data_IF_448203405751
#
_entry.id   IF_448203405751
#
_cell.length_a   1.000
_cell.length_b   1.000
_cell.length_c   1.000
_cell.angle_alpha   90.00
_cell.angle_beta   90.00
_cell.angle_gamma   90.00
#
_symmetry.space_group_name_H-M   'P 1'
#
loop_
_entity.id
_entity.type
_entity.pdbx_description
1 polymer ?
#
# COMPACT_ATOMS: atom_id res chain seq x y z
N UNK A 1 -14.64 7.87 -15.51
CA UNK A 1 -13.08 7.16 -15.61
C UNK A 1 -13.43 6.39 -14.14
N UNK A 2 -12.39 5.47 -14.39
CA UNK A 2 -12.38 4.83 -12.90
C UNK A 2 -12.83 5.29 -12.00
N UNK A 3 -13.34 4.66 -10.97
CA UNK A 3 -13.26 5.33 -9.43
C UNK A 3 -12.12 4.84 -8.58
N UNK A 4 -11.64 5.63 -8.09
CA UNK A 4 -10.12 5.36 -7.64
C UNK A 4 -10.49 6.02 -5.89
N UNK A 5 -10.41 5.32 -4.84
CA UNK A 5 -10.09 5.62 -3.70
C UNK A 5 -8.76 5.26 -2.76
N UNK A 6 -7.93 6.60 -2.71
CA UNK A 6 -6.62 7.05 -1.84
C UNK A 6 -6.92 6.61 -0.52
N UNK A 7 -5.78 5.24 -0.27
CA UNK A 7 -6.02 4.54 0.85
C UNK A 7 -4.45 5.03 1.71
N UNK A 8 -5.02 5.62 2.83
CA UNK A 8 -3.43 6.10 3.81
C UNK A 8 -4.02 5.45 5.01
N UNK A 9 -3.02 4.84 6.05
CA UNK A 9 -2.93 4.30 7.33
C UNK A 9 -1.45 4.36 7.61
N UNK A 10 -1.88 5.89 8.87
CA UNK A 10 -0.65 5.60 9.96
C UNK A 10 -0.82 4.59 11.12
N UNK A 11 0.23 4.97 11.84
CA UNK A 11 0.10 4.59 13.32
C UNK A 11 -1.02 4.87 13.85
N UNK A 12 -2.01 4.31 14.47
CA UNK A 12 -2.89 5.06 15.40
C UNK A 12 -2.55 5.42 16.65
N UNK A 13 -1.65 5.16 17.16
CA UNK A 13 -1.13 5.96 18.39
C UNK A 13 -0.26 7.38 18.02
N UNK A 14 -0.42 8.28 19.08
CA UNK A 14 0.62 9.32 18.63
C UNK A 14 1.98 9.35 18.82
N UNK A 15 2.43 9.93 17.76
CA UNK A 15 4.20 9.85 17.48
C UNK A 15 5.02 11.09 18.27
N UNK A 16 6.19 9.87 18.52
CA UNK A 16 6.54 11.27 19.60
C UNK A 16 8.23 11.35 18.79
N UNK A 17 8.40 12.45 18.94
CA UNK A 17 8.22 13.63 19.59
C UNK A 17 7.15 14.53 18.41
N UNK A 18 7.55 14.55 17.11
CA UNK A 18 7.54 15.56 16.24
C UNK A 18 6.38 14.75 15.06
N UNK A 19 6.25 13.09 15.56
CA UNK A 19 5.77 13.00 14.07
C UNK A 19 4.63 13.09 13.38
N UNK A 20 3.47 13.41 14.28
CA UNK A 20 2.19 13.63 13.73
C UNK A 20 1.85 15.02 13.36
N UNK A 21 2.76 15.86 13.40
CA UNK A 21 2.95 17.25 12.98
C UNK A 21 3.36 17.02 11.40
N UNK A 22 4.34 15.95 11.19
CA UNK A 22 4.73 15.42 9.67
C UNK A 22 3.59 15.01 8.90
N UNK A 23 2.52 13.72 9.97
CA UNK A 23 1.27 12.91 9.48
C UNK A 23 0.85 13.99 8.89
N UNK A 24 0.08 15.22 9.66
CA UNK A 24 -0.38 16.26 9.20
C UNK A 24 -0.38 16.98 7.85
N UNK A 25 0.87 17.06 7.98
CA UNK A 25 1.34 17.46 6.16
C UNK A 25 1.15 16.97 5.26
N UNK A 26 1.48 15.67 5.56
CA UNK A 26 1.65 14.82 4.41
C UNK A 26 -0.09 14.42 4.18
N UNK A 27 -1.02 14.00 5.20
CA UNK A 27 -2.55 14.05 5.02
C UNK A 27 -2.99 15.53 4.16
N UNK A 28 -2.69 16.83 4.35
CA UNK A 28 -2.75 17.88 3.64
C UNK A 28 -2.47 17.92 2.34
N UNK A 29 -0.97 17.45 2.04
CA UNK A 29 -0.63 17.48 1.04
C UNK A 29 -2.01 16.12 -0.15
N UNK A 30 -1.64 15.38 -0.18
CA UNK A 30 -2.33 14.01 -0.54
C UNK A 30 -4.30 14.55 -0.89
N UNK A 31 -4.69 15.36 0.78
CA UNK A 31 -6.28 16.26 0.13
C UNK A 31 -5.47 17.32 -1.02
N UNK A 32 -4.90 18.02 -0.99
CA UNK A 32 -4.78 18.98 -2.12
C UNK A 32 -4.41 18.55 -3.38
N UNK A 33 -4.26 17.28 -3.79
CA UNK A 33 -3.78 16.42 -5.17
C UNK A 33 -5.10 15.44 -5.01
N UNK A 34 -5.66 15.23 -4.04
CA UNK A 34 -6.82 14.15 -4.59
C UNK A 34 -8.33 15.20 -4.59
N UNK A 35 -8.31 16.35 -4.52
CA UNK A 35 -9.17 17.64 -4.77
C UNK A 35 -9.03 17.50 -5.95
N UNK A 36 -7.52 17.69 -6.71
CA UNK A 36 -7.39 18.75 -7.81
C UNK A 36 -7.81 17.58 -9.04
N UNK A 37 -7.33 15.95 -8.92
CA UNK A 37 -7.71 14.89 -9.98
C UNK A 37 -8.69 13.94 -9.22
N UNK A 38 -10.01 14.63 -8.42
CA UNK A 38 -11.26 13.96 -8.41
C UNK A 38 -11.45 12.47 -7.51
N UNK A 39 -10.18 12.32 -6.72
CA UNK A 39 -9.78 11.11 -5.85
C UNK A 39 -10.50 10.82 -4.69
N UNK A 40 -11.30 10.12 -4.14
CA UNK A 40 -11.74 9.98 -3.11
C UNK A 40 -10.52 9.45 -1.76
N UNK A 41 -10.63 9.86 -0.73
CA UNK A 41 -9.68 9.82 0.78
C UNK A 41 -10.05 8.76 1.14
N UNK A 42 -9.49 7.82 1.87
CA UNK A 42 -9.98 6.89 3.04
C UNK A 42 -8.78 6.83 4.02
N UNK A 43 -8.89 7.32 5.29
CA UNK A 43 -7.55 7.47 6.34
C UNK A 43 -8.01 6.40 7.32
N UNK A 44 -7.41 5.63 7.78
CA UNK A 44 -7.90 4.49 8.10
C UNK A 44 -7.01 4.63 9.65
N UNK A 45 -7.49 4.95 10.51
CA UNK A 45 -6.95 5.20 12.25
C UNK A 45 -7.45 3.44 12.97
N UNK A 46 -7.83 2.73 12.62
CA UNK A 46 -8.35 1.42 13.02
C UNK A 46 -6.98 0.38 12.99
N UNK A 47 -6.75 -0.46 13.70
CA UNK A 47 -6.33 -2.13 13.57
C UNK A 47 -7.51 -2.99 13.64
N UNK A 48 -7.94 -3.35 12.35
CA UNK A 48 -8.81 -4.50 12.36
C UNK A 48 -8.35 -5.83 12.40
N UNK A 49 -6.80 -6.51 12.79
CA UNK A 49 -6.87 -7.34 13.30
C UNK A 49 -5.59 -6.99 13.95
N UNK A 50 -5.35 -7.74 15.23
CA UNK A 50 -4.40 -7.84 16.07
C UNK A 50 -3.42 -8.99 15.75
N UNK A 51 -3.35 -9.69 14.74
CA UNK A 51 -2.17 -10.94 14.34
C UNK A 51 -1.44 -10.09 13.20
N UNK A 52 -2.40 -9.35 12.06
CA UNK A 52 -1.75 -8.50 11.31
C UNK A 52 -1.51 -6.95 11.43
N UNK A 53 -0.69 -6.66 12.67
CA UNK A 53 -0.28 -5.50 13.14
C UNK A 53 0.72 -4.47 12.53
N UNK A 54 1.09 -3.80 12.81
CA UNK A 54 1.89 -2.77 11.97
C UNK A 54 1.98 -2.69 10.43
N UNK A 55 2.74 -2.72 9.57
CA UNK A 55 2.91 -2.59 8.08
C UNK A 55 2.07 -3.72 7.60
N UNK A 56 1.29 -4.93 8.41
CA UNK A 56 0.52 -5.94 7.88
C UNK A 56 -0.93 -5.62 7.97
N UNK A 57 -1.11 -4.81 8.64
CA UNK A 57 -2.53 -3.53 9.04
C UNK A 57 -3.46 -3.49 7.12
N UNK A 58 -2.82 -3.31 6.50
CA UNK A 58 -2.84 -2.77 5.00
C UNK A 58 -3.93 -4.21 4.72
N UNK A 59 -3.48 -5.27 4.73
CA UNK A 59 -4.27 -6.21 4.15
C UNK A 59 -5.51 -6.60 4.43
N UNK A 60 -6.24 -6.63 5.42
CA UNK A 60 -7.18 -6.98 6.27
C UNK A 60 -7.95 -5.68 5.60
N UNK A 61 -7.46 -4.84 5.95
CA UNK A 61 -8.19 -3.31 5.91
C UNK A 61 -8.37 -2.95 3.88
N UNK A 62 -7.58 -3.45 3.25
CA UNK A 62 -7.66 -3.22 1.74
C UNK A 62 -9.07 -4.80 1.31
N UNK A 63 -8.66 -5.65 1.88
CA UNK A 63 -9.78 -6.80 1.92
C UNK A 63 -11.24 -6.26 1.69
N UNK A 64 -10.89 -5.85 3.27
CA UNK A 64 -12.90 -5.10 3.69
C UNK A 64 -13.06 -4.40 2.53
N UNK A 65 -12.05 -3.18 2.39
CA UNK A 65 -12.83 -2.09 1.34
C UNK A 65 -13.23 -2.81 -0.15
N UNK A 66 -12.84 -3.62 -0.55
CA UNK A 66 -12.65 -4.26 -1.39
C UNK A 66 -14.16 -5.39 -2.11
N UNK A 67 -15.10 -5.31 -0.49
CA UNK A 67 -15.76 -5.81 -0.37
C UNK A 67 -16.87 -5.04 -0.11
N UNK A 68 -16.84 -3.93 0.62
CA UNK A 68 -17.86 -3.05 0.99
C UNK A 68 -17.51 -1.93 -0.04
N UNK A 69 -16.66 -1.95 -0.60
CA UNK A 69 -17.03 -0.49 -1.82
C UNK A 69 -17.23 -1.16 -3.04
N UNK A 70 -18.56 -1.67 -3.60
CA UNK A 70 -18.94 -2.59 -4.80
C UNK A 70 -18.12 -1.60 -6.07
N UNK A 71 -18.60 0.13 -5.63
CA UNK A 71 -18.62 1.07 -6.96
C UNK A 71 -17.16 1.42 -6.80
N UNK A 72 -15.73 0.93 -6.21
CA UNK A 72 -14.21 0.95 -6.29
C UNK A 72 -13.70 0.21 -7.26
N UNK A 73 -12.86 0.69 -8.34
CA UNK A 73 -12.58 0.11 -9.18
C UNK A 73 -11.16 0.13 -9.14
N UNK A 74 -10.12 1.04 -8.57
CA UNK A 74 -9.31 0.78 -8.25
C UNK A 74 -8.75 1.65 -6.51
N UNK A 75 -8.16 0.74 -6.03
CA UNK A 75 -7.58 1.16 -4.33
C UNK A 75 -5.93 1.50 -4.80
N UNK A 76 -6.09 2.69 -4.38
CA UNK A 76 -4.67 2.92 -4.39
C UNK A 76 -4.08 3.46 -2.96
N UNK A 77 -2.81 2.21 -2.44
CA UNK A 77 -2.39 2.47 -1.52
C UNK A 77 -1.13 3.05 -1.52
N UNK A 78 -1.24 4.49 -0.78
CA UNK A 78 -0.14 5.14 -0.67
C UNK A 78 0.43 5.51 0.67
N UNK A 79 1.66 4.86 1.42
CA UNK A 79 2.42 5.05 2.82
C UNK A 79 1.71 6.90 3.25
N UNK A 80 2.25 6.89 4.80
CA UNK A 80 1.75 7.96 5.47
C UNK A 80 3.17 8.57 5.10
N UNK A 81 4.02 8.53 4.68
CA UNK A 81 5.47 9.33 4.45
C UNK A 81 5.82 9.24 3.27
N UNK A 82 4.73 9.02 2.07
CA UNK A 82 5.19 9.27 0.72
C UNK A 82 4.32 10.58 0.65
N UNK A 83 5.14 11.38 -0.05
CA UNK A 83 4.14 12.44 -0.60
C UNK A 83 3.94 12.88 -2.70
N UNK A 84 3.49 13.71 -2.65
CA UNK A 84 2.79 14.13 -4.42
C UNK A 84 3.75 15.49 -4.42
N UNK A 85 4.36 15.50 -5.45
CA UNK A 85 5.87 16.61 -5.52
C UNK A 85 5.09 17.10 -7.14
N UNK A 86 4.52 15.94 -7.79
CA UNK A 86 3.89 16.48 -9.22
C UNK A 86 2.38 16.46 -8.70
N UNK A 87 1.85 18.16 -8.80
CA UNK A 87 0.24 18.06 -8.51
C UNK A 87 -0.36 17.89 -9.59
N UNK A 88 -0.12 18.04 -10.66
CA UNK A 88 -0.57 18.31 -12.42
C UNK A 88 -0.53 16.64 -12.84
N UNK A 89 0.64 15.80 -12.36
CA UNK A 89 0.14 14.68 -13.08
C UNK A 89 -0.74 13.46 -12.92
N UNK A 90 -1.13 13.07 -13.67
CA UNK A 90 -2.59 12.12 -13.86
C UNK A 90 -2.36 10.70 -13.97
N UNK A 91 -2.51 9.79 -12.98
CA UNK A 91 -2.15 8.29 -13.48
C UNK A 91 -2.79 8.05 -14.44
N UNK A 92 -2.11 7.58 -16.09
CA UNK A 92 -2.34 7.47 -16.83
C UNK A 92 -3.64 5.52 -16.73
N UNK A 93 -5.05 5.55 -15.97
CA UNK A 93 -5.06 4.11 -15.90
C UNK A 93 -5.91 3.83 -17.17
N UNK A 94 -6.26 4.16 -18.38
CA UNK A 94 -6.24 3.33 -19.89
C UNK A 94 -4.96 2.36 -19.79
N UNK A 95 -3.88 3.04 -19.68
CA UNK A 95 -2.37 2.23 -20.05
C UNK A 95 -2.81 0.55 -18.89
N UNK A 96 -3.49 0.75 -17.92
CA UNK A 96 -3.43 -0.39 -17.07
C UNK A 96 -4.53 -1.17 -17.41
N UNK A 97 -5.58 -1.12 -18.42
CA UNK A 97 -6.51 -1.92 -18.64
C UNK A 97 -6.80 -3.37 -18.42
N UNK A 98 -5.93 -3.85 -18.78
CA UNK A 98 -5.65 -5.79 -19.02
C UNK A 98 -4.81 -5.70 -17.62
N UNK A 99 -4.71 -4.81 -16.57
CA UNK A 99 -3.83 -5.44 -15.37
C UNK A 99 -4.69 -5.17 -14.18
N UNK A 100 -4.14 -6.00 -12.93
CA UNK A 100 -4.80 -6.00 -11.64
C UNK A 100 -3.81 -5.34 -10.45
N UNK A 101 -2.82 -5.51 -10.88
CA UNK A 101 -1.87 -4.69 -10.03
C UNK A 101 -0.64 -3.69 -10.65
N UNK A 102 -0.59 -2.65 -10.42
CA UNK A 102 0.30 -1.60 -10.76
C UNK A 102 1.35 -0.90 -9.48
N UNK A 103 2.76 -1.67 -9.61
CA UNK A 103 3.76 -1.11 -8.84
C UNK A 103 4.83 -0.64 -9.10
N UNK A 104 5.25 0.00 -8.58
CA UNK A 104 6.99 1.21 -9.04
C UNK A 104 7.97 -0.40 -8.65
N UNK A 105 8.87 -0.08 -9.68
CA UNK A 105 9.87 -1.18 -9.54
C UNK A 105 10.45 -1.45 -10.67
N UNK A 106 11.43 -2.68 -10.59
CA UNK A 106 12.52 -2.65 -11.56
C UNK A 106 12.53 -4.15 -11.88
N UNK A 107 12.12 -4.27 -13.03
CA UNK A 107 11.79 -6.04 -13.63
C UNK A 107 13.26 -6.29 -13.15
N UNK A 108 14.61 -6.19 -13.52
CA UNK A 108 15.66 -6.90 -13.68
C UNK A 108 15.97 -7.17 -11.90
N UNK A 109 15.77 -6.21 -11.40
CA UNK A 109 15.77 -6.25 -9.85
C UNK A 109 15.07 -7.29 -9.30
N UNK A 110 13.67 -7.58 -9.17
CA UNK A 110 12.47 -8.28 -9.34
C UNK A 110 12.66 -10.03 -9.30
N UNK A 111 12.66 -9.76 -11.20
CA UNK A 111 12.92 -11.26 -11.71
C UNK A 111 14.78 -11.69 -11.69
N UNK A 112 15.59 -11.29 -11.55
CA UNK A 112 16.72 -11.94 -11.48
C UNK A 112 17.30 -11.46 -10.71
N UNK A 113 17.60 -10.38 -9.89
CA UNK A 113 18.38 -10.22 -8.72
C UNK A 113 17.56 -10.52 -7.23
N UNK A 114 16.09 -10.89 -7.44
CA UNK A 114 15.31 -11.26 -6.45
C UNK A 114 15.28 -9.87 -5.25
N UNK A 115 16.11 -8.51 -5.44
CA UNK A 115 16.45 -7.71 -4.32
C UNK A 115 14.89 -7.25 -3.92
N UNK A 116 14.77 -7.26 -2.71
CA UNK A 116 13.90 -6.90 -1.65
C UNK A 116 13.97 -5.21 -1.88
N UNK A 117 14.32 -4.20 -2.18
CA UNK A 117 14.27 -3.18 -2.95
C UNK A 117 13.25 -3.15 -4.17
N UNK A 118 13.28 -4.14 -5.11
CA UNK A 118 13.19 -4.18 -6.44
C UNK A 118 11.30 -3.63 -6.45
N UNK A 119 10.58 -3.31 -5.61
CA UNK A 119 9.40 -2.90 -5.78
C UNK A 119 9.65 -2.27 -4.31
N UNK A 120 8.17 -0.99 -4.30
CA UNK A 120 7.92 -0.10 -3.52
C UNK A 120 6.70 -0.59 -3.08
N UNK A 121 6.01 -0.50 -1.51
CA UNK A 121 5.13 -1.16 -0.89
C UNK A 121 3.15 -0.61 -1.26
N UNK A 122 4.02 1.14 -2.07
CA UNK A 122 2.68 1.77 -2.19
C UNK A 122 2.36 1.04 -3.88
N UNK A 123 1.05 0.60 -3.84
CA UNK A 123 0.47 0.17 -5.29
C UNK A 123 -1.46 0.93 -5.55
N UNK A 124 -1.63 0.27 -6.87
CA UNK A 124 -2.68 0.35 -7.09
C UNK A 124 -3.56 -0.95 -7.36
N UNK A 125 -4.24 -1.13 -6.58
CA UNK A 125 -5.22 -2.84 -7.04
C UNK A 125 -6.28 -2.47 -7.70
N UNK A 126 -6.60 -3.10 -9.19
CA UNK A 126 -7.94 -3.18 -9.29
C UNK A 126 -8.82 -4.51 -7.98
N UNK A 127 -10.24 -4.03 -8.07
CA UNK A 127 -11.39 -4.47 -7.07
C UNK A 127 -11.49 -5.55 -8.14
N UNK A 128 -11.04 -7.16 -7.91
CA UNK A 128 -11.51 -8.12 -8.68
C UNK A 128 -10.98 -9.15 -7.48
N UNK A 129 -11.73 -10.23 -7.74
CA UNK A 129 -11.37 -11.86 -7.16
C UNK A 129 -9.93 -12.45 -7.46
N UNK A 130 -8.59 -11.59 -8.60
CA UNK A 130 -7.39 -11.96 -8.47
C UNK A 130 -7.23 -11.45 -7.35
N UNK A 131 -7.38 -9.90 -7.01
CA UNK A 131 -6.72 -8.84 -6.05
C UNK A 131 -7.22 -9.62 -4.74
N UNK A 132 -8.27 -10.37 -4.43
CA UNK A 132 -8.41 -10.70 -3.19
C UNK A 132 -7.64 -12.02 -3.07
N UNK A 133 -7.20 -12.88 -4.13
CA UNK A 133 -6.39 -14.16 -3.80
C UNK A 133 -5.18 -13.11 -3.53
N UNK A 134 -4.62 -12.54 -4.33
CA UNK A 134 -3.07 -11.97 -4.27
C UNK A 134 -3.19 -11.64 -2.59
N UNK A 135 -3.82 -10.93 -1.79
CA UNK A 135 -3.78 -10.40 -0.03
C UNK A 135 -4.27 -11.65 0.57
N UNK A 136 -4.85 -13.23 0.02
CA UNK A 136 -4.97 -13.97 0.92
C UNK A 136 -3.59 -14.95 0.73
N UNK A 137 -2.74 -14.52 -0.65
CA UNK A 137 -1.62 -15.54 -0.64
C UNK A 137 -0.22 -14.64 0.37
N UNK A 138 -0.24 -13.11 0.16
CA UNK A 138 0.46 -12.62 1.15
C UNK A 138 0.45 -12.72 2.55
N UNK A 139 -0.75 -12.28 3.28
CA UNK A 139 -1.25 -12.43 4.45
C UNK A 139 -0.18 -13.52 5.21
N UNK A 140 -0.14 -14.69 4.99
CA UNK A 140 0.31 -15.95 5.92
C UNK A 140 1.80 -15.44 6.72
N UNK A 141 2.64 -14.71 5.80
CA UNK A 141 3.43 -14.32 6.28
C UNK A 141 3.46 -13.11 7.28
N UNK A 142 2.63 -12.80 7.86
CA UNK A 142 2.45 -11.91 8.71
C UNK A 142 2.20 -12.31 10.47
N UNK A 143 1.44 -13.19 10.65
CA UNK A 143 1.40 -13.95 12.17
C UNK A 143 2.56 -14.74 12.38
N UNK A 144 3.66 -15.05 11.22
CA UNK A 144 5.01 -15.84 11.79
C UNK A 144 5.92 -14.73 11.06
N UNK A 145 5.63 -13.59 11.49
CA UNK A 145 6.53 -12.54 10.93
C UNK A 145 8.24 -12.41 11.50
N UNK A 146 8.84 -13.21 12.12
CA UNK A 146 10.13 -13.80 12.91
C UNK A 146 10.86 -14.61 11.70
N UNK A 147 10.13 -15.97 11.81
CA UNK A 147 10.48 -17.02 10.95
C UNK A 147 9.87 -16.45 9.42
N UNK A 148 9.33 -15.74 9.12
CA UNK A 148 8.94 -15.03 8.11
C UNK A 148 10.45 -14.12 7.38
N UNK A 149 10.42 -13.37 8.60
CA UNK A 149 11.95 -12.38 8.01
C UNK A 149 13.04 -13.25 8.00
N UNK A 150 13.41 -14.01 8.77
CA UNK A 150 14.81 -15.14 8.53
C UNK A 150 14.54 -15.92 7.26
N UNK A 151 13.70 -16.41 6.58
CA UNK A 151 13.35 -17.28 5.29
C UNK A 151 13.75 -16.07 4.20
N UNK A 152 12.97 -14.83 4.05
CA UNK A 152 12.74 -13.88 3.63
C UNK A 152 14.71 -12.85 2.91
N UNK A 153 15.06 -12.99 5.02
CA UNK A 153 16.61 -12.24 4.35
C UNK A 153 17.32 -13.29 3.77
N UNK A 154 17.18 -15.02 3.94
CA UNK A 154 18.07 -15.60 3.21
C UNK A 154 18.08 -15.53 1.84
N UNK A 155 16.53 -15.60 1.39
CA UNK A 155 16.01 -15.63 -0.17
C UNK A 155 15.97 -14.21 -0.74
N UNK A 156 15.97 -12.97 -0.16
CA UNK A 156 16.25 -11.87 -1.05
C UNK A 156 17.43 -11.28 -0.84
N UNK A 157 17.88 -10.44 -1.89
CA UNK A 157 19.04 -9.73 -2.01
C UNK A 157 18.99 -8.66 -1.25
N UNK A 158 19.82 -8.11 -0.13
CA UNK A 158 20.07 -6.93 0.24
C UNK A 158 18.96 -6.95 1.17
N UNK A 159 18.08 -8.04 1.70
CA UNK A 159 17.81 -7.90 2.82
C UNK A 159 18.31 -8.21 4.24
N UNK A 160 18.62 -7.37 5.11
CA UNK A 160 18.73 -7.92 6.55
C UNK A 160 18.00 -9.18 7.34
N UNK A 161 18.39 -9.96 7.81
CA UNK A 161 17.96 -10.57 8.96
C UNK A 161 17.28 -9.35 9.71
N UNK A 162 15.91 -9.41 10.50
CA UNK A 162 15.28 -8.29 11.72
C UNK A 162 16.01 -8.97 12.75
N UNK A 163 16.62 -8.16 13.67
CA UNK A 163 17.00 -9.16 15.22
C UNK A 163 16.11 -8.62 16.01
#
# INVERSE_FOLDING_TARGET
MPRVLLVIGPPPKPCYPIGDHYLLKAIKNKIDYCRLHGIEILYNLAHLDMELAGYWTKLPFIRKLMLSHPEVEWIWLMDSDAMFTDMVFEIPLAKYDKHNLVIHGYPDLLFDQKSWIALNAGFLFRKCKWSLDLLGACAPMGPIREEAGKILASNLKGRQASI
#
